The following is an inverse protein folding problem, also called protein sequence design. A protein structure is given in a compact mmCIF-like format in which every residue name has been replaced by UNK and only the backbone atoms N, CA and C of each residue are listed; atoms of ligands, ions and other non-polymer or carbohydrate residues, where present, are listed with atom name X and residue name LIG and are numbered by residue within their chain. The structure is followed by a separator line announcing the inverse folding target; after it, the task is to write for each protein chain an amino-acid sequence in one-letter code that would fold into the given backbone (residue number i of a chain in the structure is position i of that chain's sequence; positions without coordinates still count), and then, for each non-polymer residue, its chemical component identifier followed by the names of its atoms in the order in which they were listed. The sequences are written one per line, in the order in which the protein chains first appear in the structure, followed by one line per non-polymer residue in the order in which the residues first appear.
data_IF_906465341964
#
_entry.id   IF_906465341964
#
_cell.length_a   1.000
_cell.length_b   1.000
_cell.length_c   1.000
_cell.angle_alpha   90.00
_cell.angle_beta   90.00
_cell.angle_gamma   90.00
#
_symmetry.space_group_name_H-M   'P 1'
#
loop_
_entity.id
_entity.type
_entity.pdbx_description
1 polymer ?
#
# COMPACT_ATOMS: atom_id res chain seq x y z
N UNK A 1 -3.34 53.86 17.49
CA UNK A 1 -3.69 53.29 15.93
C UNK A 1 -4.93 52.02 15.86
N UNK A 2 -5.59 52.58 14.57
CA UNK A 2 -6.64 52.08 13.53
C UNK A 2 -6.30 50.52 13.28
N UNK A 3 -6.74 49.56 13.64
CA UNK A 3 -6.65 48.04 13.62
C UNK A 3 -7.82 47.14 12.96
N UNK A 4 -8.26 47.72 12.26
CA UNK A 4 -9.80 47.64 11.58
C UNK A 4 -8.99 46.50 10.76
N UNK A 5 -9.87 45.36 10.19
CA UNK A 5 -9.18 44.23 9.15
C UNK A 5 -9.65 45.15 7.65
N UNK A 6 -8.52 45.38 6.73
CA UNK A 6 -8.81 45.56 5.65
C UNK A 6 -8.63 47.11 5.43
N UNK A 7 -8.02 47.36 6.83
CA UNK A 7 -7.11 48.82 6.40
C UNK A 7 -5.56 49.01 5.62
N UNK A 8 -4.89 47.52 6.06
CA UNK A 8 -4.00 47.78 5.28
C UNK A 8 -3.86 47.13 3.52
N UNK A 9 -5.14 46.90 3.45
CA UNK A 9 -5.31 46.71 1.64
C UNK A 9 -5.95 47.93 0.95
N UNK A 10 -6.66 49.04 1.94
CA UNK A 10 -6.22 50.28 1.77
C UNK A 10 -5.43 51.30 1.46
N UNK A 11 -4.44 51.20 2.42
CA UNK A 11 -3.05 51.39 2.58
C UNK A 11 -2.19 51.11 1.17
N UNK A 12 -2.46 50.09 0.28
CA UNK A 12 -1.64 49.37 -0.08
C UNK A 12 -1.93 50.12 -1.64
N UNK A 13 -3.32 49.88 -1.90
CA UNK A 13 -4.26 50.74 -2.81
C UNK A 13 -4.27 52.07 -2.75
N UNK A 14 -3.79 52.95 -1.96
CA UNK A 14 -3.55 54.56 -1.56
C UNK A 14 -2.24 55.01 -1.93
N UNK A 15 -1.23 53.88 -1.65
CA UNK A 15 0.03 54.08 -1.37
C UNK A 15 0.06 53.78 -3.61
N UNK A 16 -0.11 52.97 -3.89
CA UNK A 16 -0.17 52.54 -5.66
C UNK A 16 -0.76 53.92 -6.43
N UNK A 17 -1.76 54.41 -5.59
CA UNK A 17 -2.24 55.60 -6.22
C UNK A 17 -1.45 56.62 -6.07
N UNK A 18 -0.83 56.59 -5.29
CA UNK A 18 0.44 58.15 -5.27
C UNK A 18 1.31 57.59 -5.93
N UNK A 19 1.86 56.46 -6.33
CA UNK A 19 2.89 56.58 -7.64
C UNK A 19 3.02 57.39 -9.01
N UNK A 20 3.48 57.58 -9.67
CA UNK A 20 4.00 58.35 -10.46
C UNK A 20 3.87 57.12 -11.54
N UNK A 21 3.95 57.62 -12.91
CA UNK A 21 3.44 56.20 -14.34
C UNK A 21 4.51 55.04 -14.50
N UNK A 22 5.88 55.85 -14.12
CA UNK A 22 7.25 55.06 -13.74
C UNK A 22 7.21 54.08 -12.59
N UNK A 23 7.07 54.34 -11.45
CA UNK A 23 6.79 53.71 -10.73
C UNK A 23 5.86 52.53 -10.45
N UNK A 24 4.47 53.03 -10.76
CA UNK A 24 3.42 52.07 -11.19
C UNK A 24 4.19 50.61 -12.65
N UNK A 25 4.76 50.92 -13.30
CA UNK A 25 5.15 50.11 -14.15
C UNK A 25 6.08 49.40 -13.98
N UNK A 26 6.82 50.10 -13.06
CA UNK A 26 7.79 48.99 -12.15
C UNK A 26 7.09 48.01 -11.38
N UNK A 27 6.44 48.79 -10.37
CA UNK A 27 5.81 48.05 -9.62
C UNK A 27 4.93 46.63 -9.85
N UNK A 28 3.81 46.75 -11.27
CA UNK A 28 3.27 45.78 -12.01
C UNK A 28 3.99 45.11 -12.06
N UNK A 29 5.31 45.41 -12.97
CA UNK A 29 6.54 44.35 -13.55
C UNK A 29 6.73 43.51 -13.12
N UNK A 30 7.38 43.69 -11.83
CA UNK A 30 7.63 43.23 -10.23
C UNK A 30 6.29 42.23 -9.72
N UNK A 31 5.04 42.63 -9.55
CA UNK A 31 4.28 41.64 -9.71
C UNK A 31 3.63 40.60 -10.69
N UNK A 32 3.76 40.95 -11.66
CA UNK A 32 3.64 39.93 -12.71
C UNK A 32 5.16 38.99 -12.38
N UNK A 33 6.15 39.39 -12.32
CA UNK A 33 7.24 38.54 -12.34
C UNK A 33 7.02 37.23 -11.18
N UNK A 34 6.54 38.12 -9.96
CA UNK A 34 6.58 37.30 -8.61
C UNK A 34 5.07 36.32 -9.22
N UNK A 35 4.16 36.73 -9.48
CA UNK A 35 3.38 36.15 -10.00
C UNK A 35 3.27 34.91 -10.66
N UNK A 36 4.24 34.72 -11.32
CA UNK A 36 4.49 34.26 -12.31
C UNK A 36 5.71 32.91 -11.67
N UNK A 37 6.39 33.28 -10.78
CA UNK A 37 7.02 32.58 -9.60
C UNK A 37 6.58 31.92 -8.88
N UNK A 38 5.63 32.46 -8.74
CA UNK A 38 4.77 31.65 -7.61
C UNK A 38 3.68 30.85 -8.05
N UNK A 39 3.25 30.82 -9.55
CA UNK A 39 3.19 29.89 -10.20
C UNK A 39 3.31 28.50 -10.52
N UNK A 40 5.01 28.92 -10.91
CA UNK A 40 5.75 27.99 -10.80
C UNK A 40 6.26 26.96 -9.88
N UNK A 41 6.38 27.42 -9.11
CA UNK A 41 6.28 26.89 -7.68
C UNK A 41 5.14 26.55 -7.18
N UNK A 42 3.77 26.91 -7.28
CA UNK A 42 2.48 26.11 -6.45
C UNK A 42 2.09 24.68 -7.69
N UNK A 43 2.59 24.88 -9.19
CA UNK A 43 2.81 24.11 -10.03
C UNK A 43 3.48 23.11 -9.59
N UNK A 44 5.07 22.89 -9.39
CA UNK A 44 6.11 22.19 -9.01
C UNK A 44 5.46 20.93 -7.88
N UNK A 45 5.11 21.93 -7.28
CA UNK A 45 4.46 21.44 -5.66
C UNK A 45 3.71 20.74 -5.49
N UNK A 46 2.92 20.53 -6.96
CA UNK A 46 1.22 20.11 -7.20
C UNK A 46 1.85 18.86 -8.04
N UNK A 47 2.45 19.00 -8.69
CA UNK A 47 2.88 17.77 -9.53
C UNK A 47 3.94 16.70 -8.77
N UNK A 48 4.62 17.10 -7.91
CA UNK A 48 5.54 16.67 -6.96
C UNK A 48 4.81 15.72 -5.84
N UNK A 49 3.06 16.53 -5.56
CA UNK A 49 2.75 15.92 -4.67
C UNK A 49 1.65 14.46 -5.00
N UNK A 50 1.26 14.77 -6.39
CA UNK A 50 0.61 13.94 -7.44
C UNK A 50 1.67 12.74 -7.58
N UNK A 51 2.98 12.88 -8.43
CA UNK A 51 3.77 11.98 -8.82
C UNK A 51 4.19 10.77 -7.54
N UNK A 52 4.48 11.75 -6.03
CA UNK A 52 4.86 10.76 -5.07
C UNK A 52 3.33 10.12 -4.21
N UNK A 53 2.24 10.72 -4.71
CA UNK A 53 1.12 9.85 -4.18
C UNK A 53 0.83 8.73 -5.56
N UNK A 54 0.92 9.37 -6.65
CA UNK A 54 1.20 7.68 -7.39
C UNK A 54 1.98 6.71 -6.94
N UNK A 55 3.43 6.83 -7.11
CA UNK A 55 5.03 6.16 -6.56
C UNK A 55 4.29 5.38 -5.31
N UNK A 56 3.74 6.13 -4.47
CA UNK A 56 3.46 5.28 -3.09
C UNK A 56 2.57 4.32 -3.07
N UNK A 57 1.64 4.81 -4.00
CA UNK A 57 0.28 3.82 -4.10
C UNK A 57 1.12 2.58 -4.97
N UNK A 58 1.63 2.61 -5.93
CA UNK A 58 2.20 1.44 -6.79
C UNK A 58 2.71 0.87 -5.89
N UNK A 59 4.16 1.21 -5.39
CA UNK A 59 4.90 0.65 -4.67
C UNK A 59 3.93 -0.16 -3.10
N UNK A 60 3.07 0.64 -2.97
CA UNK A 60 2.51 -0.06 -1.69
C UNK A 60 1.81 -1.23 -2.26
N UNK A 61 0.90 -1.13 -3.50
CA UNK A 61 0.16 -2.05 -4.35
C UNK A 61 1.48 -3.37 -4.37
N UNK A 62 2.00 -3.30 -5.24
CA UNK A 62 2.99 -4.49 -5.73
C UNK A 62 3.92 -4.90 -4.58
N UNK A 63 4.06 -4.42 -3.25
CA UNK A 63 4.43 -4.80 -2.04
C UNK A 63 3.71 -5.68 -1.33
N UNK A 64 2.40 -4.90 -1.71
CA UNK A 64 1.13 -5.81 -0.87
C UNK A 64 0.99 -7.37 -1.58
N UNK A 65 0.70 -6.96 -2.65
CA UNK A 65 0.66 -8.28 -3.53
C UNK A 65 1.25 -9.13 -3.82
N UNK A 66 2.74 -9.13 -3.49
CA UNK A 66 3.84 -9.73 -3.72
C UNK A 66 3.99 -10.89 -2.51
N UNK A 67 3.86 -10.29 -0.76
CA UNK A 67 3.66 -10.19 0.05
C UNK A 67 2.68 -11.25 0.56
N UNK A 68 1.36 -10.83 0.17
CA UNK A 68 -0.20 -11.61 -0.04
C UNK A 68 0.30 -13.22 -0.45
N UNK A 69 0.89 -13.12 -2.00
CA UNK A 69 1.18 -13.95 -2.91
C UNK A 69 1.87 -14.92 -2.53
N UNK A 70 3.10 -14.85 -1.90
CA UNK A 70 3.93 -15.38 -0.82
C UNK A 70 3.46 -16.22 -0.19
N UNK A 71 2.96 -15.53 0.78
CA UNK A 71 2.37 -16.02 2.28
C UNK A 71 1.12 -16.82 1.84
N UNK A 72 0.27 -16.47 0.92
CA UNK A 72 -1.15 -17.28 0.61
C UNK A 72 -0.46 -18.42 -0.28
N UNK A 73 0.55 -18.45 -1.15
CA UNK A 73 1.37 -19.76 -2.04
C UNK A 73 1.88 -20.83 -0.74
N UNK A 74 2.64 -20.11 0.14
CA UNK A 74 3.67 -21.17 0.94
C UNK A 74 2.44 -21.42 2.19
N UNK A 75 1.17 -20.83 2.57
CA UNK A 75 0.44 -21.85 3.57
C UNK A 75 -0.64 -22.84 2.41
N UNK A 76 -0.91 -22.29 1.45
CA UNK A 76 -1.57 -23.35 0.34
C UNK A 76 -1.19 -24.68 0.43
N UNK A 77 0.81 -24.55 -0.09
CA UNK A 77 1.23 -25.47 0.13
C UNK A 77 1.46 -26.30 0.55
N UNK A 78 1.53 -26.18 1.99
CA UNK A 78 1.85 -26.27 3.16
C UNK A 78 0.68 -27.52 3.70
N UNK A 79 -0.25 -26.73 3.76
CA UNK A 79 -1.41 -27.72 3.94
C UNK A 79 -2.07 -28.63 2.58
N UNK A 80 -2.36 -28.31 1.54
CA UNK A 80 -1.85 -29.25 0.68
C UNK A 80 -1.41 -30.11 0.69
N UNK A 81 0.03 -30.22 0.93
CA UNK A 81 1.23 -31.26 1.77
C UNK A 81 0.69 -32.09 2.70
N UNK A 82 0.63 -31.43 3.74
CA UNK A 82 -0.82 -32.18 4.96
C UNK A 82 -1.16 -32.86 4.51
N UNK A 83 -2.37 -32.39 3.59
CA UNK A 83 -3.19 -33.13 3.82
C UNK A 83 -3.37 -34.04 2.55
N UNK A 84 -2.82 -34.16 1.65
CA UNK A 84 -2.13 -35.28 0.92
C UNK A 84 -1.30 -36.66 1.19
N UNK A 85 -0.83 -36.08 2.08
CA UNK A 85 0.37 -36.86 2.87
C UNK A 85 -0.80 -37.69 4.23
N UNK A 86 -1.74 -36.85 4.51
CA UNK A 86 -2.68 -37.63 5.47
C UNK A 86 -3.50 -39.14 4.57
N UNK A 87 -3.87 -38.19 3.41
CA UNK A 87 -4.75 -39.02 2.86
C UNK A 87 -4.25 -39.80 2.45
N UNK A 88 -2.75 -40.46 1.51
CA UNK A 88 -2.25 -41.05 1.24
C UNK A 88 -1.96 -42.28 2.20
N UNK A 89 -1.76 -41.89 3.33
CA UNK A 89 -1.73 -42.67 4.77
C UNK A 89 -2.73 -43.20 5.19
N UNK A 90 -3.97 -42.78 4.93
CA UNK A 90 -5.37 -43.39 5.40
C UNK A 90 -5.95 -44.04 4.27
N UNK A 91 -5.40 -44.06 2.77
CA UNK A 91 -5.48 -45.34 1.72
C UNK A 91 -4.19 -46.43 1.97
N UNK A 92 -3.36 -46.25 2.34
CA UNK A 92 -2.31 -47.76 1.96
C UNK A 92 -2.85 -47.54 3.95
N UNK A 93 -3.15 -47.57 4.61
CA UNK A 93 -4.20 -48.19 6.09
C UNK A 93 -5.26 -48.90 5.60
N UNK A 94 -5.92 -48.63 4.66
CA UNK A 94 -7.19 -49.18 4.34
C UNK A 94 -6.62 -50.05 3.54
N UNK A 95 -6.04 -49.90 2.42
CA UNK A 95 -5.02 -51.40 1.96
C UNK A 95 -4.94 -52.65 2.88
N UNK A 96 -3.65 -52.03 3.44
CA UNK A 96 -3.25 -53.23 4.65
C UNK A 96 -3.85 -53.66 5.66
N UNK A 97 -5.46 -53.16 6.09
CA UNK A 97 -6.27 -53.78 6.90
C UNK A 97 -6.96 -54.70 6.18
N UNK A 98 -7.22 -54.60 4.43
CA UNK A 98 -7.98 -55.58 3.78
C UNK A 98 -7.12 -56.41 3.97
N UNK A 99 -5.89 -56.73 3.73
CA UNK A 99 -4.74 -57.68 3.61
C UNK A 99 -4.54 -58.31 4.86
N UNK A 100 -5.41 -57.86 5.93
CA UNK A 100 -5.52 -59.00 7.31
C UNK A 100 -4.44 -58.11 8.06
N UNK A 101 -3.57 -56.94 7.87
CA UNK A 101 -2.84 -56.71 8.89
C UNK A 101 -3.12 -56.66 10.02
N UNK A 102 -2.67 -56.71 11.41
CA UNK A 102 -3.06 -55.84 12.80
C UNK A 102 -2.82 -55.01 13.03
N UNK A 103 -3.95 -54.40 13.63
CA UNK A 103 -3.94 -52.39 13.49
C UNK A 103 -2.53 -51.95 14.10
N UNK A 104 -1.44 -52.66 14.92
CA UNK A 104 -0.58 -52.37 15.50
C UNK A 104 0.74 -52.14 14.17
N UNK A 105 0.83 -53.23 13.14
CA UNK A 105 1.65 -53.09 12.14
C UNK A 105 0.84 -52.08 11.22
N UNK A 106 -0.03 -51.89 10.75
CA UNK A 106 -0.51 -50.65 10.22
C UNK A 106 -0.29 -49.47 10.68
N UNK A 107 -0.13 -49.36 11.97
CA UNK A 107 0.07 -47.79 12.50
C UNK A 107 1.98 -47.67 12.34
N UNK A 108 2.63 -48.60 12.90
CA UNK A 108 4.01 -49.01 12.15
C UNK A 108 4.64 -48.58 10.93
N UNK A 109 3.53 -48.91 9.56
CA UNK A 109 3.99 -48.82 8.30
C UNK A 109 3.34 -47.48 7.92
N UNK A 110 2.18 -47.11 8.65
CA UNK A 110 1.34 -45.17 7.86
C UNK A 110 1.88 -44.55 9.14
N UNK A 111 2.18 -44.88 9.93
CA UNK A 111 2.13 -43.84 11.44
C UNK A 111 1.15 -43.29 12.02
N UNK A 112 -0.05 -43.89 11.21
CA UNK A 112 -1.53 -43.77 12.13
C UNK A 112 -1.67 -44.05 13.47
N UNK A 113 -1.65 -43.65 14.60
CA UNK A 113 -1.95 -44.47 15.84
C UNK A 113 -3.17 -44.94 15.40
N UNK A 114 -3.43 -46.20 16.31
CA UNK A 114 -4.26 -47.54 16.12
C UNK A 114 -5.44 -47.17 16.63
N UNK A 115 -5.75 -46.13 17.67
CA UNK A 115 -6.98 -45.50 17.91
C UNK A 115 -7.57 -44.60 16.71
N UNK A 116 -7.00 -44.34 15.34
CA UNK A 116 -7.40 -43.75 15.02
C UNK A 116 -7.68 -44.71 13.52
N UNK A 117 -7.71 -46.06 14.13
CA UNK A 117 -7.68 -47.04 12.32
C UNK A 117 -8.39 -47.84 12.77
N UNK A 118 -9.39 -47.49 13.84
CA UNK A 118 -11.08 -48.33 14.40
C UNK A 118 -11.22 -49.70 13.49
N UNK A 119 -11.81 -50.39 14.17
CA UNK A 119 -12.23 -51.68 13.71
C UNK A 119 -13.00 -51.66 12.23
#
# INVERSE_FOLDING_TARGET
EFNAPGIGSLKEKFDYLKMDEDERRRFDKHMDYMRSEWGMIASARQEGREEGRQEGREEGMQKGMQKGMQKGMQKGMQKGMQKGAHQKAHEIAAMLKQEGLSPARIAEVTGIPPAKLGD
#
